data_IF_660028091812
#
_entry.id   IF_660028091812
#
_cell.length_a   1.000
_cell.length_b   1.000
_cell.length_c   1.000
_cell.angle_alpha   90.00
_cell.angle_beta   90.00
_cell.angle_gamma   90.00
#
_symmetry.space_group_name_H-M   'P 1'
#
loop_
_entity.id
_entity.type
_entity.pdbx_description
1 polymer ?
#
# COMPACT_ATOMS: atom_id res chain seq x y z
N UNK A 1 23.93 -3.57 1.22
CA UNK A 1 23.89 -5.03 1.48
C UNK A 1 22.76 -5.27 2.40
N UNK A 2 22.41 -3.85 3.63
CA UNK A 2 21.72 -4.29 4.82
C UNK A 2 20.00 -4.02 4.40
N UNK A 3 19.63 -3.55 2.78
CA UNK A 3 18.24 -3.40 2.64
C UNK A 3 18.01 -4.16 2.15
N UNK A 4 18.73 -5.31 1.14
CA UNK A 4 18.54 -6.80 0.89
C UNK A 4 18.43 -7.76 1.84
N UNK A 5 19.21 -7.21 2.84
CA UNK A 5 19.08 -8.32 4.16
C UNK A 5 17.81 -8.30 4.38
N UNK A 6 17.31 -7.19 4.68
CA UNK A 6 15.68 -6.89 5.44
C UNK A 6 14.90 -7.11 4.83
N UNK A 7 14.76 -7.11 3.58
CA UNK A 7 13.96 -7.42 2.01
C UNK A 7 13.70 -9.23 2.51
N UNK A 8 14.69 -9.68 2.15
CA UNK A 8 15.30 -11.13 2.17
C UNK A 8 14.47 -11.86 3.47
N UNK A 9 15.03 -11.29 4.63
CA UNK A 9 15.02 -11.38 5.93
C UNK A 9 12.99 -11.60 6.01
N UNK A 10 12.14 -10.65 5.60
CA UNK A 10 10.93 -10.46 5.60
C UNK A 10 10.13 -11.54 4.48
N UNK A 11 11.19 -12.23 3.62
CA UNK A 11 10.32 -12.38 2.48
C UNK A 11 9.57 -13.30 2.92
N UNK A 12 10.22 -14.65 3.43
CA UNK A 12 9.39 -15.96 3.36
C UNK A 12 8.11 -16.23 4.14
N UNK A 13 7.79 -14.50 4.88
CA UNK A 13 6.23 -14.30 5.44
C UNK A 13 5.28 -13.86 4.30
N UNK A 14 5.85 -13.63 3.00
CA UNK A 14 4.72 -12.65 1.53
C UNK A 14 4.83 -14.08 0.82
N UNK A 15 3.54 -13.51 0.34
CA UNK A 15 2.85 -14.39 -0.92
C UNK A 15 1.29 -13.57 -1.87
N UNK A 16 1.40 -14.29 -2.51
CA UNK A 16 0.21 -13.92 -3.75
C UNK A 16 -0.66 -15.03 -3.36
N UNK A 17 -1.71 -14.65 -3.89
CA UNK A 17 -3.01 -16.12 -4.40
C UNK A 17 -2.75 -15.94 -5.68
N UNK A 18 -2.85 -17.24 -6.14
CA UNK A 18 -3.20 -17.74 -7.31
C UNK A 18 -4.27 -18.66 -7.54
N UNK A 19 -4.70 -18.61 -8.97
CA UNK A 19 -5.71 -18.95 -9.58
C UNK A 19 -6.53 -18.53 -10.91
N UNK A 20 -6.98 -19.19 -11.64
CA UNK A 20 -7.44 -19.08 -12.87
C UNK A 20 -8.68 -17.73 -12.57
N UNK A 21 -9.46 -17.79 -11.28
CA UNK A 21 -10.91 -17.08 -10.72
C UNK A 21 -10.23 -15.88 -10.45
N UNK A 22 -8.75 -15.50 -9.98
CA UNK A 22 -8.87 -14.34 -9.90
C UNK A 22 -8.51 -13.25 -11.08
N UNK A 23 -7.65 -14.44 -12.06
CA UNK A 23 -7.14 -13.66 -13.05
C UNK A 23 -8.58 -13.51 -14.47
N UNK A 24 -9.74 -13.93 -14.62
CA UNK A 24 -11.20 -14.06 -14.44
C UNK A 24 -11.32 -12.54 -14.01
N UNK A 25 -11.52 -12.24 -12.56
CA UNK A 25 -12.04 -11.03 -12.21
C UNK A 25 -11.17 -10.22 -12.19
N UNK A 26 -9.98 -10.30 -12.52
CA UNK A 26 -8.69 -9.08 -12.53
C UNK A 26 -9.44 -8.63 -14.12
N UNK A 27 -9.28 -9.61 -15.08
CA UNK A 27 -9.87 -9.34 -16.50
C UNK A 27 -11.46 -8.65 -16.45
N UNK A 28 -12.27 -9.26 -15.79
CA UNK A 28 -13.61 -8.58 -15.49
C UNK A 28 -13.70 -7.29 -15.30
N UNK A 29 -12.88 -6.94 -14.46
CA UNK A 29 -12.71 -5.62 -13.77
C UNK A 29 -11.76 -4.53 -13.96
N UNK A 30 -11.17 -5.12 -15.43
CA UNK A 30 -9.68 -4.17 -15.55
C UNK A 30 -11.12 -3.66 -17.38
N UNK A 31 -12.21 -4.65 -17.79
CA UNK A 31 -12.84 -4.82 -19.12
C UNK A 31 -13.98 -3.78 -18.46
N UNK A 32 -14.18 -3.92 -16.89
CA UNK A 32 -15.41 -2.75 -16.46
C UNK A 32 -16.78 -3.78 -16.93
N UNK A 33 -16.60 -5.61 -17.11
CA UNK A 33 -17.85 -5.73 -17.56
C UNK A 33 -18.36 -6.39 -16.03
N UNK A 34 -18.73 -5.04 -15.57
CA UNK A 34 -19.52 -5.82 -14.27
C UNK A 34 -21.23 -5.76 -14.07
N UNK A 35 -21.36 -6.64 -15.04
CA UNK A 35 -22.94 -7.52 -14.86
C UNK A 35 -23.29 -8.27 -13.47
N UNK A 36 -24.72 -7.65 -13.48
CA UNK A 36 -25.46 -8.59 -12.05
C UNK A 36 -24.58 -10.44 -12.35
N UNK A 37 -24.90 -10.96 -13.42
CA UNK A 37 -24.82 -12.47 -13.45
C UNK A 37 -22.98 -13.03 -12.99
N UNK A 38 -22.25 -11.92 -13.42
CA UNK A 38 -21.13 -12.49 -13.07
C UNK A 38 -20.42 -11.98 -12.00
N UNK A 39 -20.77 -10.81 -11.18
CA UNK A 39 -21.29 -10.37 -10.00
C UNK A 39 -21.41 -11.19 -9.06
N UNK A 40 -22.61 -12.10 -9.44
CA UNK A 40 -23.39 -13.05 -8.20
C UNK A 40 -22.66 -14.28 -8.52
N UNK A 41 -22.11 -14.63 -9.04
CA UNK A 41 -21.15 -16.12 -9.79
C UNK A 41 -19.48 -15.55 -8.94
N UNK A 42 -18.77 -14.80 -9.03
CA UNK A 42 -18.08 -14.55 -8.70
C UNK A 42 -18.15 -14.22 -6.70
N UNK A 43 -19.34 -13.69 -6.42
CA UNK A 43 -19.54 -13.67 -4.73
C UNK A 43 -19.82 -15.22 -4.23
N UNK A 44 -19.76 -16.30 -4.92
CA UNK A 44 -19.48 -17.69 -4.69
C UNK A 44 -18.30 -18.26 -4.51
N UNK A 45 -17.12 -17.55 -4.59
CA UNK A 45 -16.16 -17.85 -4.90
C UNK A 45 -14.72 -17.32 -3.39
N UNK A 46 -14.73 -18.45 -2.82
CA UNK A 46 -13.53 -18.01 -1.84
C UNK A 46 -12.28 -17.70 -2.09
N UNK A 47 -11.90 -16.52 -2.94
CA UNK A 47 -10.72 -15.84 -3.30
C UNK A 47 -9.67 -16.69 -1.88
N UNK A 48 -9.72 -16.35 -0.64
CA UNK A 48 -8.69 -16.38 0.10
C UNK A 48 -8.13 -17.84 0.48
N UNK A 49 -8.71 -18.67 -0.10
CA UNK A 49 -9.00 -20.39 -0.05
C UNK A 49 -7.76 -21.11 -0.96
N UNK A 50 -7.86 -19.74 -2.07
CA UNK A 50 -6.93 -20.12 -3.46
C UNK A 50 -5.51 -20.62 -3.14
N UNK A 51 -4.73 -21.56 -4.00
CA UNK A 51 -3.23 -21.56 -3.63
C UNK A 51 -2.40 -20.21 -3.18
N UNK A 52 -1.38 -20.03 -2.43
CA UNK A 52 -0.08 -19.30 -1.99
C UNK A 52 0.72 -19.96 -2.89
N UNK A 53 1.28 -18.81 -3.44
CA UNK A 53 2.56 -18.75 -4.12
C UNK A 53 3.98 -17.81 -3.09
N UNK A 54 4.64 -18.34 -2.23
CA UNK A 54 5.44 -17.28 -1.67
C UNK A 54 6.48 -16.42 -2.35
N UNK A 55 6.91 -15.73 -1.96
CA UNK A 55 7.47 -14.47 -2.70
C UNK A 55 9.35 -15.38 -2.88
N UNK A 56 9.54 -16.30 -1.98
CA UNK A 56 10.94 -16.66 -1.35
C UNK A 56 10.60 -18.22 -2.56
N UNK A 57 9.98 -18.27 -3.09
CA UNK A 57 10.04 -19.26 -4.76
C UNK A 57 10.46 -18.59 -5.66
N UNK A 58 9.27 -17.02 -5.96
CA UNK A 58 9.38 -16.75 -7.34
C UNK A 58 9.94 -15.23 -7.74
N UNK A 59 10.73 -14.54 -6.12
CA UNK A 59 10.92 -13.52 -6.94
C UNK A 59 12.67 -13.68 -7.31
N UNK A 60 12.65 -12.84 -8.21
CA UNK A 60 13.96 -12.76 -8.64
C UNK A 60 15.23 -12.02 -8.10
N UNK A 61 16.55 -11.90 -8.80
CA UNK A 61 17.31 -11.10 -8.18
C UNK A 61 17.57 -9.85 -8.39
N UNK A 62 17.12 -9.51 -9.93
CA UNK A 62 16.82 -8.62 -11.03
C UNK A 62 15.50 -7.83 -10.33
N UNK A 63 14.58 -8.56 -9.95
CA UNK A 63 13.43 -7.49 -9.79
C UNK A 63 13.69 -6.86 -8.37
N UNK A 64 14.45 -7.28 -7.15
CA UNK A 64 15.14 -6.87 -5.85
C UNK A 64 15.83 -6.06 -6.12
N UNK A 65 17.02 -6.29 -6.83
CA UNK A 65 18.35 -4.96 -7.39
C UNK A 65 17.03 -3.69 -7.87
N UNK A 66 16.36 -3.97 -8.55
CA UNK A 66 15.55 -2.80 -9.37
C UNK A 66 14.82 -1.99 -8.75
N UNK A 67 14.32 -2.71 -7.57
CA UNK A 67 13.25 -2.30 -6.23
C UNK A 67 14.02 -1.62 -5.26
N UNK A 68 15.67 -1.70 -5.11
CA UNK A 68 16.06 -1.68 -3.88
C UNK A 68 16.92 -0.29 -4.53
N UNK A 69 17.19 -0.01 -6.43
CA UNK A 69 18.18 0.95 -6.28
C UNK A 69 17.14 2.49 -6.45
N UNK A 70 15.85 1.85 -7.01
CA UNK A 70 14.54 2.93 -7.15
C UNK A 70 14.22 3.52 -5.77
N UNK A 71 14.36 2.75 -4.70
CA UNK A 71 14.00 2.86 -3.29
C UNK A 71 15.46 4.19 -2.69
N UNK A 72 16.24 3.62 -2.91
CA UNK A 72 17.48 4.40 -2.97
C UNK A 72 18.10 5.89 -3.40
N UNK A 73 17.57 5.68 -4.70
CA UNK A 73 17.55 7.05 -5.41
C UNK A 73 16.75 8.02 -5.07
N UNK A 74 15.36 7.65 -4.90
CA UNK A 74 14.36 8.59 -4.20
C UNK A 74 14.78 8.67 -2.79
N UNK A 75 14.96 7.95 -1.92
CA UNK A 75 15.72 8.53 -0.32
C UNK A 75 16.96 9.34 -0.59
N UNK A 76 17.83 9.37 -1.37
CA UNK A 76 18.93 9.97 -1.09
C UNK A 76 18.54 11.36 -2.10
N UNK A 77 17.69 11.24 -3.28
CA UNK A 77 17.18 12.80 -4.24
C UNK A 77 16.57 13.84 -3.10
N UNK A 78 15.36 13.26 -2.32
CA UNK A 78 14.87 14.31 -1.43
C UNK A 78 15.09 14.68 -0.20
N UNK A 79 15.20 16.32 0.22
CA UNK A 79 15.70 16.87 1.12
C UNK A 79 14.73 16.38 2.35
N UNK A 80 13.67 16.07 2.30
CA UNK A 80 12.85 15.46 3.42
C UNK A 80 13.24 14.33 3.97
N UNK A 81 13.86 13.29 3.46
CA UNK A 81 14.21 12.34 3.50
C UNK A 81 16.23 12.40 4.78
N UNK A 82 16.27 13.13 5.07
CA UNK A 82 17.48 13.58 5.81
C UNK A 82 16.88 13.56 7.06
N UNK A 83 15.74 13.23 7.82
CA UNK A 83 15.21 13.60 8.88
C UNK A 83 15.03 11.32 8.84
N UNK A 84 14.86 11.00 7.83
CA UNK A 84 14.77 9.63 7.96
C UNK A 84 15.67 8.89 8.13
N UNK A 85 15.90 7.77 9.31
CA UNK A 85 16.97 6.87 9.11
C UNK A 85 16.90 5.66 8.54
N UNK A 86 17.65 4.87 8.64
CA UNK A 86 17.59 3.68 7.90
C UNK A 86 16.40 2.76 7.81
N UNK A 87 16.07 1.85 8.92
CA UNK A 87 14.74 2.03 9.68
C UNK A 87 13.77 2.13 9.37
N UNK A 88 13.54 3.42 9.50
CA UNK A 88 12.01 4.16 8.74
C UNK A 88 12.25 3.98 7.14
N UNK A 89 13.26 3.94 7.03
CA UNK A 89 13.55 3.90 4.74
C UNK A 89 13.20 2.41 4.53
N UNK A 90 13.71 1.03 5.42
CA UNK A 90 13.19 -0.48 5.55
C UNK A 90 11.86 -0.29 5.68
N UNK A 91 10.87 0.39 6.08
CA UNK A 91 9.50 -0.09 6.61
C UNK A 91 8.74 0.79 5.82
N UNK A 92 9.15 2.36 5.28
CA UNK A 92 8.39 3.41 4.79
C UNK A 92 8.65 2.97 3.28
N UNK A 93 10.01 2.83 2.51
CA UNK A 93 10.06 3.46 1.04
C UNK A 93 10.39 2.23 0.95
N UNK A 94 11.40 1.73 0.94
CA UNK A 94 12.24 0.10 0.63
C UNK A 94 11.11 -0.97 -0.21
N UNK A 95 9.89 -1.56 0.61
CA UNK A 95 9.18 -2.19 0.52
C UNK A 95 8.43 -2.66 -1.14
N UNK A 96 8.46 -3.87 -1.28
CA UNK A 96 8.07 -3.98 -2.89
C UNK A 96 6.96 -4.18 -2.97
N UNK A 97 5.93 -4.92 -1.62
CA UNK A 97 4.62 -5.05 -1.72
C UNK A 97 3.96 -4.50 -0.56
N UNK A 98 2.63 -4.77 -0.78
CA UNK A 98 1.39 -4.07 1.11
C UNK A 98 1.44 -5.07 1.34
N UNK A 99 0.78 -6.36 1.03
CA UNK A 99 0.04 -6.83 1.61
C UNK A 99 -0.07 -8.40 0.77
N UNK A 100 -0.97 -8.92 0.41
CA UNK A 100 -1.44 -10.33 -0.58
C UNK A 100 -1.22 -10.43 -2.72
N UNK A 101 -0.93 -9.24 -2.62
CA UNK A 101 -1.29 -8.28 -4.25
C UNK A 101 0.06 -9.58 -5.05
N UNK A 102 -0.09 -9.93 -6.36
CA UNK A 102 0.96 -10.72 -7.07
C UNK A 102 1.81 -9.59 -7.33
N UNK A 103 3.39 -9.89 -7.51
CA UNK A 103 4.78 -9.46 -8.06
C UNK A 103 4.40 -8.67 -8.89
N UNK A 104 4.23 -7.70 -9.25
CA UNK A 104 4.75 -7.00 -10.85
C UNK A 104 6.03 -5.52 -10.39
N UNK A 105 6.16 -4.89 -11.64
CA UNK A 105 7.33 -3.65 -11.66
C UNK A 105 6.89 -2.65 -11.65
N UNK A 106 5.63 -2.49 -10.11
CA UNK A 106 4.56 -1.23 -9.98
C UNK A 106 5.79 0.09 -9.89
N UNK A 107 6.97 -0.40 -9.38
CA UNK A 107 8.22 0.58 -8.57
C UNK A 107 8.29 1.75 -9.69
N UNK A 108 9.09 1.12 -10.92
CA UNK A 108 9.50 1.63 -11.93
C UNK A 108 8.39 2.82 -12.68
N UNK A 109 7.51 2.11 -12.56
CA UNK A 109 5.89 2.34 -14.04
C UNK A 109 5.41 3.68 -12.71
N UNK A 110 5.18 3.66 -11.33
CA UNK A 110 5.14 5.04 -10.48
C UNK A 110 6.28 5.97 -10.36
N UNK A 111 7.49 5.44 -10.04
CA UNK A 111 9.03 6.40 -10.65
C UNK A 111 8.62 7.39 -12.08
N UNK A 112 8.83 6.73 -12.68
CA UNK A 112 8.58 7.37 -14.17
C UNK A 112 7.53 8.25 -14.33
N UNK A 113 6.71 8.16 -13.78
CA UNK A 113 5.10 8.80 -13.55
C UNK A 113 5.28 9.85 -12.75
N UNK A 114 5.36 9.89 -11.70
CA UNK A 114 5.41 10.67 -10.62
C UNK A 114 6.31 11.42 -10.17
N UNK A 115 7.56 11.24 -10.17
CA UNK A 115 8.69 11.64 -9.95
C UNK A 115 8.72 13.42 -10.55
N UNK A 116 8.95 12.75 -12.25
CA UNK A 116 8.93 14.17 -12.71
C UNK A 116 8.11 15.29 -12.74
N UNK A 117 7.00 14.55 -11.96
CA UNK A 117 5.63 15.38 -11.79
C UNK A 117 6.23 16.53 -10.32
N UNK A 118 6.72 15.48 -9.15
CA UNK A 118 6.32 16.01 -8.32
C UNK A 118 7.74 17.14 -8.42
N UNK A 119 9.04 16.70 -9.06
CA UNK A 119 10.44 17.83 -9.78
C UNK A 119 9.59 19.56 -10.05
N UNK A 120 8.69 18.82 -10.64
CA UNK A 120 8.34 20.44 -11.62
C UNK A 120 7.56 21.39 -10.81
N UNK A 121 6.60 20.46 -9.52
CA UNK A 121 5.58 21.05 -8.62
C UNK A 121 6.84 21.86 -7.34
N UNK A 122 7.29 21.40 -6.93
CA UNK A 122 7.75 21.14 -5.58
C UNK A 122 9.23 20.91 -5.78
N UNK A 123 9.97 22.44 -5.13
CA UNK A 123 11.44 22.34 -4.20
C UNK A 123 11.84 22.54 -3.27
N UNK A 124 10.95 22.64 -1.93
CA UNK A 124 11.29 22.62 -0.59
C UNK A 124 11.26 21.45 -0.19
N UNK A 125 11.49 21.22 1.04
CA UNK A 125 12.15 20.35 1.98
C UNK A 125 10.95 19.83 2.63
N UNK A 126 9.68 20.22 2.95
CA UNK A 126 8.70 19.76 3.53
C UNK A 126 7.86 18.43 3.01
N UNK A 127 7.99 17.54 3.56
CA UNK A 127 7.59 16.40 3.27
C UNK A 127 5.74 16.55 3.34
N UNK A 128 5.15 17.18 4.05
CA UNK A 128 3.66 17.45 4.28
C UNK A 128 3.41 18.23 2.48
N UNK A 129 4.06 18.94 2.44
CA UNK A 129 3.55 19.39 0.83
C UNK A 129 4.23 18.76 -0.39
N UNK A 130 5.07 18.40 -0.45
CA UNK A 130 5.38 16.77 -1.23
C UNK A 130 4.35 15.79 -1.58
N UNK A 131 3.89 15.06 -0.44
CA UNK A 131 2.88 14.13 0.08
C UNK A 131 1.15 14.82 -0.77
N UNK A 132 1.06 16.42 -0.42
CA UNK A 132 -0.18 16.80 -0.69
C UNK A 132 0.18 17.02 -2.43
N UNK A 133 1.17 17.44 -2.86
CA UNK A 133 1.42 17.27 -4.58
C UNK A 133 1.26 16.41 -5.29
N UNK A 134 2.07 14.88 -4.73
CA UNK A 134 1.53 13.77 -5.38
C UNK A 134 -0.12 13.35 -5.50
N UNK A 135 -0.62 14.12 -4.02
CA UNK A 135 -2.44 13.78 -3.68
C UNK A 135 -3.12 14.54 -4.88
N UNK A 136 -2.54 15.82 -5.30
CA UNK A 136 -3.27 16.56 -6.28
C UNK A 136 -3.04 15.80 -7.67
N UNK A 137 -1.93 15.18 -8.00
CA UNK A 137 -1.88 14.39 -9.02
C UNK A 137 -2.61 13.06 -9.10
N UNK A 138 -2.67 12.53 -8.39
CA UNK A 138 -3.65 10.96 -7.76
C UNK A 138 -4.94 11.75 -8.20
N UNK A 139 -5.41 12.79 -7.65
CA UNK A 139 -6.94 12.98 -7.67
C UNK A 139 -7.22 13.51 -9.56
N UNK A 140 -6.22 13.60 -10.38
CA UNK A 140 -6.85 13.89 -11.69
C UNK A 140 -7.51 12.74 -12.10
N UNK A 141 -6.68 11.62 -11.82
CA UNK A 141 -7.28 10.17 -12.49
C UNK A 141 -8.70 9.82 -11.58
N UNK A 142 -9.68 9.39 -11.80
CA UNK A 142 -10.44 8.53 -10.65
C UNK A 142 -10.48 7.62 -10.68
N UNK A 143 -10.87 7.56 -8.92
CA UNK A 143 -11.16 5.73 -8.85
C UNK A 143 -12.37 5.36 -9.40
N UNK A 144 -12.37 4.40 -10.08
CA UNK A 144 -13.79 3.56 -10.26
C UNK A 144 -13.87 2.56 -8.71
N UNK A 145 -14.98 3.16 -8.28
CA UNK A 145 -15.72 2.55 -6.91
C UNK A 145 -16.49 1.47 -7.16
N UNK A 146 -16.02 0.39 -6.62
CA UNK A 146 -16.36 -0.71 -6.98
C UNK A 146 -16.03 -1.70 -5.09
N UNK A 147 -17.61 -2.06 -4.53
CA UNK A 147 -17.20 -2.87 -3.56
C UNK A 147 -17.52 -4.19 -3.24
N UNK A 148 -18.72 -4.71 -4.45
CA UNK A 148 -19.12 -5.95 -4.30
C UNK A 148 -18.67 -7.28 -4.36
N UNK A 149 -17.14 -7.33 -4.42
CA UNK A 149 -16.37 -8.38 -4.46
C UNK A 149 -15.42 -8.57 -3.12
N UNK A 150 -15.11 -9.36 -2.43
CA UNK A 150 -13.88 -9.42 -1.61
C UNK A 150 -13.05 -10.17 -2.12
N UNK A 151 -11.71 -9.31 -2.57
CA UNK A 151 -11.00 -10.48 -3.33
C UNK A 151 -9.21 -9.93 -2.38
N UNK A 152 -8.64 -10.63 -2.28
CA UNK A 152 -7.15 -10.43 -2.08
C UNK A 152 -6.42 -8.94 -2.78
N UNK A 153 -5.29 -8.38 -2.76
CA UNK A 153 -5.23 -7.40 -3.46
C UNK A 153 -4.80 -7.27 -4.66
N UNK A 154 -4.84 -6.37 -5.46
CA UNK A 154 -4.40 -6.17 -6.83
C UNK A 154 -2.97 -5.37 -7.06
N UNK A 155 -2.21 -5.95 -7.41
CA UNK A 155 -0.90 -5.47 -7.82
C UNK A 155 -0.69 -3.83 -8.59
N UNK A 156 0.19 -3.46 -8.50
CA UNK A 156 0.41 -2.02 -8.50
C UNK A 156 0.25 -1.37 -9.89
N UNK A 157 0.73 -2.57 -10.58
CA UNK A 157 0.90 -2.46 -11.83
C UNK A 157 -0.89 -2.28 -12.32
N UNK A 158 -1.46 -3.25 -12.21
CA UNK A 158 -2.97 -3.41 -12.66
C UNK A 158 -3.64 -2.24 -12.29
N UNK A 159 -3.19 -1.50 -10.44
CA UNK A 159 -3.77 -0.78 -9.62
C UNK A 159 -3.30 0.94 -10.83
N UNK A 160 -2.54 1.25 -11.31
CA UNK A 160 -2.20 2.09 -12.21
C UNK A 160 -2.59 1.94 -13.48
N UNK A 161 -2.86 1.19 -14.13
CA UNK A 161 -3.58 1.48 -14.92
C UNK A 161 -5.40 1.46 -15.34
N UNK A 162 -5.84 0.76 -14.20
CA UNK A 162 -7.57 0.20 -13.93
C UNK A 162 -8.02 1.16 -13.20
N UNK A 163 -7.55 1.20 -12.36
CA UNK A 163 -7.84 2.15 -10.89
C UNK A 163 -9.21 1.85 -10.66
N UNK A 164 -9.74 0.79 -10.29
CA UNK A 164 -11.08 0.26 -9.67
C UNK A 164 -10.79 -0.25 -8.19
N UNK A 165 -11.42 -0.25 -7.48
CA UNK A 165 -11.97 -0.77 -6.31
C UNK A 165 -12.88 0.05 -5.15
N UNK A 166 -12.20 -0.01 -4.06
CA UNK A 166 -12.82 0.63 -2.74
C UNK A 166 -11.75 1.74 -1.77
N UNK A 167 -11.72 2.26 -0.80
CA UNK A 167 -10.91 2.55 0.11
C UNK A 167 -9.56 1.87 0.27
N UNK A 168 -9.46 0.66 0.02
CA UNK A 168 -8.74 -0.42 0.38
C UNK A 168 -7.37 -0.08 -1.30
N UNK A 169 -7.96 -0.32 -2.17
CA UNK A 169 -6.95 0.04 -3.39
C UNK A 169 -6.79 1.38 -3.83
N UNK A 170 -7.69 2.41 -3.20
CA UNK A 170 -7.31 3.98 -3.23
C UNK A 170 -6.03 4.35 -2.52
N UNK A 171 -6.09 3.16 -0.91
CA UNK A 171 -4.58 3.57 -0.03
C UNK A 171 -3.16 2.79 -1.22
N UNK A 172 -3.87 1.75 -1.50
CA UNK A 172 -2.47 0.97 -1.84
C UNK A 172 -2.04 2.05 -2.70
N UNK A 173 -3.04 2.47 -4.72
CA UNK A 173 -2.64 2.97 -4.98
C UNK A 173 -1.72 4.31 -4.72
N UNK A 174 -2.12 5.07 -3.81
CA UNK A 174 -1.57 5.81 -3.11
C UNK A 174 -0.20 5.79 -2.14
N UNK A 175 0.32 4.29 -2.01
CA UNK A 175 1.18 4.04 -1.33
C UNK A 175 2.10 3.53 -2.26
N UNK A 176 1.68 3.32 -3.33
CA UNK A 176 2.22 2.85 -4.49
C UNK A 176 3.12 4.39 -5.15
N UNK A 177 2.37 5.25 -4.88
CA UNK A 177 2.99 6.65 -5.71
C UNK A 177 3.89 7.25 -4.44
N UNK A 178 3.60 7.32 -3.78
CA UNK A 178 4.10 7.81 -2.49
C UNK A 178 5.55 7.19 -2.28
N UNK A 179 5.98 6.04 -2.10
CA UNK A 179 7.35 5.38 -2.20
C UNK A 179 7.97 5.25 -2.85
N UNK A 180 7.36 5.07 -4.50
CA UNK A 180 8.07 6.13 -6.12
C UNK A 180 8.50 7.24 -5.45
N UNK A 181 7.75 8.45 -4.55
CA UNK A 181 8.45 9.36 -5.06
C UNK A 181 9.61 9.50 -3.42
N UNK A 182 9.59 8.44 -2.77
CA UNK A 182 10.46 8.86 -1.73
C UNK A 182 9.38 9.51 -0.20
N UNK A 183 8.32 9.38 -0.42
CA UNK A 183 7.17 9.87 0.53
C UNK A 183 7.19 8.80 1.49
N UNK A 184 7.38 8.86 2.89
CA UNK A 184 7.63 7.72 3.86
C UNK A 184 5.63 7.71 4.48
N UNK A 185 5.10 6.59 3.39
CA UNK A 185 3.47 6.49 4.00
C UNK A 185 3.78 5.44 4.48
N UNK A 186 2.55 4.93 5.49
CA UNK A 186 1.81 3.63 5.59
C UNK A 186 0.71 3.55 5.43
N UNK A 187 0.22 2.42 5.78
CA UNK A 187 -1.62 2.45 5.46
C UNK A 187 -1.84 1.90 6.91
N UNK A 188 -2.76 2.50 7.30
CA UNK A 188 -3.79 2.06 8.84
C UNK A 188 -5.03 1.26 8.44
N UNK A 189 -5.77 0.74 8.88
CA UNK A 189 -7.04 0.32 8.96
C UNK A 189 -7.66 -0.43 10.55
N UNK A 190 -9.31 -0.64 10.36
CA UNK A 190 -9.68 -0.58 11.47
C UNK A 190 -10.16 -1.75 11.10
N UNK A 191 -10.69 -3.21 11.61
CA UNK A 191 -11.42 -4.36 11.12
C UNK A 191 -13.06 -4.04 11.49
N UNK A 192 -12.71 -3.45 12.81
CA UNK A 192 -14.52 -2.89 13.75
C UNK A 192 -14.55 -1.93 14.32
N UNK A 193 -15.61 -1.15 14.04
CA UNK A 193 -16.02 0.10 14.48
C UNK A 193 -17.69 -0.27 15.62
N UNK A 194 -17.15 -0.01 16.74
CA UNK A 194 -18.65 -0.13 17.50
C UNK A 194 -19.66 0.23 17.00
N UNK A 195 -19.99 1.60 16.08
CA UNK A 195 -21.18 1.97 15.54
C UNK A 195 -20.99 1.30 13.80
N UNK A 196 -20.16 1.11 13.41
CA UNK A 196 -20.74 0.63 11.72
C UNK A 196 -19.76 -0.61 11.75
N UNK A 197 -20.64 -1.85 11.40
CA UNK A 197 -20.18 -3.05 11.66
C UNK A 197 -19.18 -3.11 9.78
N UNK A 198 -18.27 -2.13 9.90
CA UNK A 198 -17.53 -1.74 8.47
C UNK A 198 -16.30 -1.61 8.98
N UNK A 199 -15.20 -2.42 7.97
CA UNK A 199 -13.79 -2.36 8.10
C UNK A 199 -13.27 -0.66 7.13
N UNK A 200 -12.47 0.48 7.20
CA UNK A 200 -11.98 0.98 6.74
C UNK A 200 -10.24 1.08 6.69
N UNK A 201 -9.77 1.81 5.71
CA UNK A 201 -8.38 1.52 5.14
C UNK A 201 -8.51 3.18 5.11
N UNK A 202 -7.11 3.64 5.56
CA UNK A 202 -6.65 5.14 5.02
C UNK A 202 -4.87 5.05 5.33
N UNK A 203 -4.53 5.86 4.62
CA UNK A 203 -3.15 6.40 4.92
C UNK A 203 -2.87 7.22 5.95
N UNK A 204 -1.30 6.74 6.09
CA UNK A 204 -0.91 7.97 6.97
C UNK A 204 0.56 8.46 6.78
N UNK A 205 0.91 9.52 6.66
CA UNK A 205 2.31 10.01 6.31
C UNK A 205 2.92 9.90 7.50
N UNK A 206 4.37 9.36 7.64
CA UNK A 206 5.39 9.80 8.46
C UNK A 206 5.90 11.29 8.54
N UNK A 207 6.07 12.31 9.14
CA UNK A 207 6.45 13.68 8.75
C UNK A 207 8.08 13.44 9.45
N UNK A 208 8.48 14.79 9.01
CA UNK A 208 9.95 14.88 9.25
C UNK A 208 10.24 15.11 10.67
N UNK A 209 9.56 14.90 11.49
CA UNK A 209 9.02 14.97 13.79
C UNK A 209 9.04 13.47 14.06
N UNK A 210 8.66 12.63 13.15
CA UNK A 210 8.44 11.03 12.87
C UNK A 210 7.06 11.16 13.95
N UNK A 211 5.84 11.89 13.88
CA UNK A 211 4.74 11.81 13.63
C UNK A 211 3.97 11.81 12.40
N UNK A 212 2.98 10.63 13.12
CA UNK A 212 2.14 10.07 11.54
C UNK A 212 0.74 10.82 11.64
N UNK A 213 0.74 11.55 10.19
CA UNK A 213 -0.36 12.20 9.79
C UNK A 213 -1.29 11.78 8.95
N UNK A 214 -3.09 11.50 9.31
CA UNK A 214 -3.77 10.41 8.97
C UNK A 214 -4.14 11.84 7.20
N UNK A 215 -4.05 11.00 6.41
CA UNK A 215 -5.26 11.43 5.09
C UNK A 215 -5.38 10.67 4.17
N UNK A 216 -6.48 10.97 3.48
CA UNK A 216 -7.23 10.35 2.12
C UNK A 216 -6.73 11.18 0.61
N UNK A 217 -6.74 10.65 -0.21
CA UNK A 217 -6.65 11.40 -1.31
C UNK A 217 -7.40 11.67 -1.95
N UNK A 218 -7.95 13.10 -2.21
CA UNK A 218 -9.27 13.59 -2.50
C UNK A 218 -10.00 13.65 -1.64
N UNK A 219 -10.09 13.10 -0.11
CA UNK A 219 -11.07 13.71 1.33
C UNK A 219 -10.56 14.31 1.75
N UNK A 220 -9.56 14.05 2.61
CA UNK A 220 -8.72 14.36 3.83
C UNK A 220 -7.30 14.50 3.29
N UNK A 221 -6.77 16.10 3.32
CA UNK A 221 -4.95 16.33 2.88
C UNK A 221 -4.72 16.32 4.18
N UNK A 222 -2.62 15.95 4.09
CA UNK A 222 -2.23 15.63 4.84
C UNK A 222 -1.88 17.39 5.74
N UNK A 223 -1.63 17.14 6.65
CA UNK A 223 -1.63 18.51 7.71
C UNK A 223 -1.25 18.22 9.19
N UNK A 224 -0.48 19.51 9.63
CA UNK A 224 0.30 19.43 10.92
C UNK A 224 -0.56 20.37 11.79
N UNK A 225 -1.30 21.38 11.49
CA UNK A 225 -1.99 22.58 11.69
C UNK A 225 -3.02 21.70 12.50
N UNK A 226 -3.92 21.27 12.61
CA UNK A 226 -5.07 20.26 12.97
C UNK A 226 -4.88 18.90 13.40
N UNK A 227 -5.73 18.18 14.44
CA UNK A 227 -5.88 16.89 14.47
C UNK A 227 -7.03 16.88 13.55
N UNK A 228 -6.65 15.88 11.56
CA UNK A 228 -7.93 15.81 11.10
C UNK A 228 -8.59 13.89 11.46
N UNK A 229 -9.43 14.29 11.63
CA UNK A 229 -10.32 13.21 11.63
C UNK A 229 -11.77 12.69 10.18
N UNK A 230 -11.93 11.30 10.30
CA UNK A 230 -12.77 10.78 8.92
C UNK A 230 -14.16 11.19 10.51
N UNK A 231 -14.16 10.84 11.14
CA UNK A 231 -15.65 11.63 11.91
C UNK A 231 -16.28 9.96 12.28
N UNK A 232 -15.64 8.91 11.98
CA UNK A 232 -15.99 7.42 12.53
C UNK A 232 -15.36 7.00 13.87
N UNK A 233 -15.95 6.38 14.53
CA UNK A 233 -15.42 5.61 15.67
C UNK A 233 -14.66 4.75 15.61
N UNK A 234 -13.05 4.17 15.84
CA UNK A 234 -12.94 3.48 15.30
C UNK A 234 -12.37 2.49 16.86
N UNK A 235 -12.80 1.02 16.30
CA UNK A 235 -12.27 0.17 17.52
C UNK A 235 -10.48 0.34 17.66
N UNK A 236 -9.91 -0.90 17.69
CA UNK A 236 -8.15 -1.18 17.63
C UNK A 236 -7.58 -0.25 16.29
N UNK A 237 -7.04 0.81 15.65
CA UNK A 237 -6.29 0.60 14.48
C UNK A 237 -5.33 -0.29 14.51
N UNK A 238 -4.63 -1.06 13.14
CA UNK A 238 -3.31 -1.43 13.09
C UNK A 238 -2.78 -1.20 12.10
N UNK A 239 -1.52 -0.82 11.83
CA UNK A 239 -0.64 -0.54 10.42
C UNK A 239 -0.49 -1.77 9.74
N UNK A 240 -0.18 -1.73 8.42
CA UNK A 240 0.66 -2.77 7.48
C UNK A 240 1.83 -2.54 7.99
N UNK A 241 2.65 -3.25 8.18
CA UNK A 241 4.39 -3.50 8.30
C UNK A 241 4.78 -4.47 7.49
N UNK A 242 6.09 -4.26 6.71
CA UNK A 242 6.59 -4.86 5.72
C UNK A 242 7.62 -6.01 6.94
N UNK A 243 8.41 -5.58 7.61
CA UNK A 243 8.81 -6.30 8.58
C UNK A 243 8.61 -6.81 9.97
N UNK A 244 8.88 -7.83 10.43
CA UNK A 244 8.18 -8.90 11.07
C UNK A 244 8.32 -7.96 12.84
N UNK A 245 6.84 -7.59 13.14
CA UNK A 245 6.87 -6.81 14.22
C UNK A 245 6.92 -7.94 15.83
N UNK A 246 8.62 -8.28 16.16
CA UNK A 246 8.51 -8.66 17.34
C UNK A 246 8.13 -9.02 18.16
N UNK A 247 7.74 -7.45 18.71
CA UNK A 247 6.70 -7.44 20.10
C UNK A 247 5.18 -8.01 19.59
N UNK A 248 4.90 -7.42 18.72
CA UNK A 248 3.41 -8.45 18.24
C UNK A 248 3.55 -9.94 18.58
N UNK A 249 4.33 -10.10 17.70
CA UNK A 249 4.49 -12.01 17.42
C UNK A 249 4.67 -12.30 19.46
N UNK A 250 5.24 -11.91 20.07
CA UNK A 250 5.48 -12.38 21.33
C UNK A 250 4.32 -11.72 22.08
N UNK A 251 3.12 -10.95 21.79
CA UNK A 251 2.07 -11.02 22.57
C UNK A 251 0.92 -12.01 21.93
N UNK A 252 1.18 -12.39 20.63
CA UNK A 252 0.33 -13.12 20.09
C UNK A 252 0.81 -14.22 20.60
N UNK A 253 2.02 -15.03 20.88
CA UNK A 253 2.36 -16.68 21.58
C UNK A 253 1.89 -16.13 23.42
N UNK A 254 1.98 -15.03 23.60
CA UNK A 254 2.09 -15.43 24.87
C UNK A 254 0.16 -15.44 25.78
N UNK A 255 -0.84 -14.89 24.67
CA UNK A 255 -2.34 -15.13 24.95
C UNK A 255 -2.82 -16.51 24.46
N UNK A 256 -2.20 -17.58 23.70
CA UNK A 256 -2.13 -18.22 23.32
C UNK A 256 -3.68 -18.06 22.15
N UNK A 257 -3.22 -17.19 21.16
CA UNK A 257 -4.10 -16.95 20.15
C UNK A 257 -3.48 -18.12 19.00
N UNK A 258 -3.57 -18.91 19.15
CA UNK A 258 -4.01 -19.82 17.50
C UNK A 258 -4.14 -19.31 16.40
N UNK A 259 -3.57 -18.99 15.56
CA UNK A 259 -4.35 -18.67 14.34
C UNK A 259 -5.58 -19.80 13.24
N UNK A 260 -6.50 -18.89 13.49
CA UNK A 260 -7.48 -20.15 13.25
C UNK A 260 -8.22 -19.10 11.82
#
# INVERSE_FOLDING_TARGET
>A
MEAARFLIRNMPHWYAYEGWQLDSVRQMLALRKLDKESIKKWKQVSFYSLPKVYDAQVITSNYLIENIDLAFKVWKKYPWNRSLDFDDFCEFILPYRIDNEPLSSWRKLYYEHYTPILDSLYHGEDVVYACRMVCGELKKRELYYFTELIIPHMDGEFLYHHRIGYCRESCDITLYAMRACGIPVATEFFRYSPEYQHYHTWNTLRDTTGRFILFEPGKIDPTRDKITTDNRKKGKAYRYCFGEQKSTALLLNRKGYRNT
#
